data_IF_790260947479
#
_entry.id   IF_790260947479
#
_cell.length_a   1.000
_cell.length_b   1.000
_cell.length_c   1.000
_cell.angle_alpha   90.00
_cell.angle_beta   90.00
_cell.angle_gamma   90.00
#
_symmetry.space_group_name_H-M   'P 1'
#
loop_
_entity.id
_entity.type
_entity.pdbx_description
1 polymer ?
#
# COMPACT_ATOMS: atom_id res chain seq x y z
N UNK A 1 -12.29 -3.49 39.77
CA UNK A 1 -12.11 -2.90 39.27
C UNK A 1 -11.62 -3.80 37.63
N UNK A 2 -12.58 -3.16 36.87
CA UNK A 2 -13.06 -3.24 35.87
C UNK A 2 -12.22 -2.67 34.68
N UNK A 3 -11.29 -3.82 33.54
CA UNK A 3 -9.83 -3.47 32.99
C UNK A 3 -10.34 -2.71 31.75
N UNK A 4 -9.66 -1.49 31.56
CA UNK A 4 -10.14 -0.67 30.30
C UNK A 4 -10.90 -2.10 29.37
N UNK A 5 -12.10 -1.78 28.65
CA UNK A 5 -12.63 -2.98 27.57
C UNK A 5 -11.65 -2.53 26.41
N UNK A 6 -10.54 -3.63 25.87
CA UNK A 6 -9.46 -3.09 25.15
C UNK A 6 -9.75 -2.94 23.35
N UNK A 7 -9.69 -1.50 23.37
CA UNK A 7 -10.25 -0.90 22.12
C UNK A 7 -9.49 -1.15 20.83
N UNK A 8 -8.83 -1.98 21.70
CA UNK A 8 -7.57 -2.63 20.10
C UNK A 8 -8.01 -4.25 20.27
N UNK A 9 -9.19 -4.32 20.78
CA UNK A 9 -9.71 -5.87 20.50
C UNK A 9 -10.66 -5.61 19.57
N UNK A 10 -11.20 -5.16 19.31
CA UNK A 10 -12.54 -4.80 18.55
C UNK A 10 -12.32 -3.41 17.29
N UNK A 11 -11.37 -2.93 17.37
CA UNK A 11 -10.71 -1.73 16.45
C UNK A 11 -12.03 -2.00 15.01
N UNK A 12 -11.95 -1.43 13.87
CA UNK A 12 -12.51 -1.54 12.81
C UNK A 12 -11.33 -2.27 11.60
N UNK A 13 -11.68 -2.74 10.71
CA UNK A 13 -10.55 -4.10 9.80
C UNK A 13 -9.71 -3.45 9.61
N UNK A 14 -8.62 -3.76 8.96
CA UNK A 14 -7.73 -2.65 8.23
C UNK A 14 -7.96 -2.78 6.65
N UNK A 15 -8.15 -0.97 6.25
CA UNK A 15 -8.58 -0.07 5.94
C UNK A 15 -8.40 -0.69 4.50
N UNK A 16 -8.83 -1.15 3.45
CA UNK A 16 -8.87 -1.17 2.00
C UNK A 16 -9.92 -0.83 1.36
N UNK A 17 -9.90 0.06 0.03
CA UNK A 17 -10.75 0.40 -0.51
C UNK A 17 -11.67 -0.74 -0.96
N UNK A 18 -12.88 -0.35 -1.27
CA UNK A 18 -13.65 -1.58 -1.84
C UNK A 18 -13.35 -2.33 -3.12
N UNK A 19 -13.40 -3.22 -3.30
CA UNK A 19 -12.80 -4.34 -4.58
C UNK A 19 -14.12 -4.70 -5.50
N UNK A 20 -14.75 -3.74 -5.80
CA UNK A 20 -16.01 -3.99 -6.83
C UNK A 20 -15.95 -3.92 -8.08
N UNK A 21 -14.80 -3.47 -8.58
CA UNK A 21 -14.57 -2.96 -10.11
C UNK A 21 -14.78 -4.29 -10.53
N UNK A 22 -14.95 -4.79 -12.04
CA UNK A 22 -15.00 -5.68 -12.89
C UNK A 22 -13.45 -5.79 -13.49
N UNK A 23 -12.99 -7.12 -13.44
CA UNK A 23 -12.03 -6.81 -14.68
C UNK A 23 -12.44 -6.18 -16.08
N UNK A 24 -11.02 -6.27 -16.54
CA UNK A 24 -11.29 -5.48 -17.88
C UNK A 24 -11.84 -3.95 -17.81
N UNK A 25 -12.56 -3.56 -17.26
CA UNK A 25 -12.58 -1.97 -16.79
C UNK A 25 -11.18 -1.37 -16.70
N UNK A 26 -10.55 -0.79 -17.30
CA UNK A 26 -9.42 -0.39 -17.17
C UNK A 26 -7.91 -0.78 -17.54
N UNK A 27 -6.72 -0.44 -16.78
CA UNK A 27 -5.51 -0.78 -17.69
C UNK A 27 -5.48 -2.29 -17.06
N UNK A 28 -4.95 -3.17 -18.05
CA UNK A 28 -4.35 -4.53 -18.11
C UNK A 28 -3.52 -4.92 -16.87
N UNK A 29 -4.64 -5.57 -16.06
CA UNK A 29 -3.95 -6.07 -14.40
C UNK A 29 -3.07 -7.66 -14.46
N UNK A 30 -3.40 -8.37 -15.60
CA UNK A 30 -2.77 -9.64 -15.87
C UNK A 30 -1.12 -9.22 -15.87
N UNK A 31 -0.47 -10.50 -15.41
CA UNK A 31 0.97 -9.98 -14.33
C UNK A 31 2.07 -9.78 -16.11
N UNK A 32 1.74 -10.74 -17.43
CA UNK A 32 2.50 -10.26 -18.52
C UNK A 32 2.60 -8.79 -18.56
N UNK A 33 0.93 -8.23 -18.93
CA UNK A 33 0.66 -6.71 -19.31
C UNK A 33 1.20 -6.02 -18.60
N UNK A 34 1.18 -6.37 -17.08
CA UNK A 34 1.55 -5.41 -16.31
C UNK A 34 3.44 -5.19 -16.21
N UNK A 35 3.81 -6.39 -16.70
CA UNK A 35 5.52 -6.38 -16.65
C UNK A 35 6.06 -5.39 -18.02
N UNK A 36 5.52 -5.47 -19.35
CA UNK A 36 5.37 -4.87 -20.26
C UNK A 36 5.03 -3.59 -19.91
N UNK A 37 3.89 -3.39 -19.17
CA UNK A 37 3.73 -1.88 -18.98
C UNK A 37 4.90 -1.40 -18.08
N UNK A 38 5.34 -1.71 -17.07
CA UNK A 38 6.49 -1.46 -15.95
C UNK A 38 7.59 -1.41 -17.09
N UNK A 39 8.08 -2.39 -17.98
CA UNK A 39 8.91 -2.19 -18.87
C UNK A 39 8.82 -0.34 -19.82
N UNK A 40 8.02 0.33 -20.21
CA UNK A 40 7.34 1.20 -20.77
C UNK A 40 7.66 2.43 -19.94
N UNK A 41 7.37 2.22 -18.13
CA UNK A 41 7.52 3.56 -17.43
C UNK A 41 8.81 4.61 -17.85
N UNK A 42 8.34 6.12 -18.08
CA UNK A 42 9.15 7.19 -18.42
C UNK A 42 9.89 7.64 -17.08
N UNK A 43 10.82 6.63 -16.55
CA UNK A 43 11.36 6.78 -15.40
C UNK A 43 12.63 8.09 -15.68
N UNK A 44 12.67 8.52 -16.74
CA UNK A 44 13.64 9.71 -17.08
C UNK A 44 12.29 10.85 -16.11
N UNK A 45 10.88 10.73 -15.97
CA UNK A 45 9.96 11.86 -15.63
C UNK A 45 9.44 11.28 -14.32
N UNK A 46 9.82 11.25 -13.24
CA UNK A 46 9.67 10.49 -12.06
C UNK A 46 8.21 11.14 -11.69
N UNK A 47 7.82 12.44 -12.02
CA UNK A 47 6.39 13.14 -11.92
C UNK A 47 5.44 12.38 -12.91
N UNK A 48 5.62 12.27 -14.05
CA UNK A 48 4.99 11.69 -15.09
C UNK A 48 4.55 9.87 -14.67
N UNK A 49 5.56 9.20 -14.23
CA UNK A 49 5.83 7.78 -13.85
C UNK A 49 4.99 7.34 -12.80
N UNK A 50 5.28 8.37 -11.87
CA UNK A 50 3.94 8.84 -10.25
C UNK A 50 2.46 8.47 -10.87
N UNK A 51 2.28 9.86 -11.69
CA UNK A 51 1.18 9.92 -11.94
C UNK A 51 0.42 8.35 -12.14
N UNK A 52 1.02 7.93 -13.80
CA UNK A 52 1.22 6.36 -14.21
C UNK A 52 0.99 5.35 -13.17
N UNK A 53 1.71 5.11 -12.24
CA UNK A 53 1.82 3.95 -11.35
C UNK A 53 0.39 4.22 -10.21
N UNK A 54 0.29 5.83 -9.79
CA UNK A 54 -0.87 5.96 -9.09
C UNK A 54 -2.90 5.41 -9.34
N UNK A 55 -2.50 5.26 -11.00
CA UNK A 55 -3.82 5.46 -11.52
C UNK A 55 -3.76 3.78 -11.64
N UNK A 56 -2.51 3.30 -11.48
CA UNK A 56 -2.36 1.41 -12.26
C UNK A 56 -2.50 0.95 -10.29
N UNK A 57 -1.71 1.19 -9.44
CA UNK A 57 -2.23 1.27 -8.38
C UNK A 57 -3.40 1.57 -7.77
N UNK A 58 -4.22 2.31 -8.20
CA UNK A 58 -5.93 2.59 -7.52
C UNK A 58 -6.80 1.58 -8.41
N UNK A 59 -6.61 1.25 -9.85
CA UNK A 59 -7.21 0.38 -10.59
C UNK A 59 -7.16 -0.97 -9.68
N UNK A 60 -5.84 -1.31 -9.69
CA UNK A 60 -5.09 -2.59 -9.03
C UNK A 60 -5.98 -2.72 -7.39
N UNK A 61 -5.76 -1.78 -6.81
CA UNK A 61 -6.56 -1.46 -5.68
C UNK A 61 -8.15 -1.97 -5.71
N UNK A 62 -8.90 -1.67 -6.32
CA UNK A 62 -10.50 -1.40 -6.68
C UNK A 62 -10.77 -2.48 -7.53
N UNK A 63 -10.01 -3.92 -7.86
CA UNK A 63 -10.34 -4.27 -8.96
C UNK A 63 -11.35 -5.74 -8.00
N UNK A 64 -12.13 -6.42 -8.48
CA UNK A 64 -12.08 -7.91 -8.30
C UNK A 64 -11.22 -8.80 -8.69
N UNK A 65 -9.90 -9.34 -7.76
CA UNK A 65 -8.80 -10.07 -8.95
C UNK A 65 -8.57 -11.38 -8.05
N UNK A 66 -8.26 -12.63 -8.39
CA UNK A 66 -7.85 -13.48 -7.67
C UNK A 66 -6.64 -12.86 -6.82
N UNK A 67 -6.29 -14.02 -6.00
CA UNK A 67 -4.89 -13.43 -4.74
C UNK A 67 -3.81 -13.04 -5.15
N UNK A 68 -3.69 -14.47 -6.03
CA UNK A 68 -2.41 -14.98 -6.84
C UNK A 68 -1.93 -13.83 -7.81
N UNK A 69 -2.85 -13.66 -8.91
CA UNK A 69 -2.68 -12.09 -9.65
C UNK A 69 -2.55 -10.93 -8.85
N UNK A 70 -3.28 -10.99 -8.11
CA UNK A 70 -3.05 -9.36 -7.15
C UNK A 70 -1.67 -9.63 -6.47
N UNK A 71 -1.36 -10.67 -6.28
CA UNK A 71 0.41 -10.53 -5.47
C UNK A 71 1.72 -10.48 -6.64
N UNK A 72 1.12 -10.76 -7.43
CA UNK A 72 2.22 -11.13 -8.52
C UNK A 72 2.17 -9.64 -9.16
N UNK A 73 0.99 -9.18 -9.60
CA UNK A 73 0.92 -7.65 -10.28
C UNK A 73 1.49 -6.86 -9.39
N UNK A 74 0.92 -7.03 -8.41
CA UNK A 74 1.54 -5.51 -7.05
C UNK A 74 3.39 -5.83 -7.26
N UNK A 75 3.60 -7.56 -6.86
CA UNK A 75 5.04 -7.70 -6.77
C UNK A 75 6.00 -6.96 -8.06
N UNK A 76 5.38 -7.01 -8.91
CA UNK A 76 6.36 -6.06 -10.25
C UNK A 76 5.90 -4.48 -10.38
N UNK A 77 5.12 -4.00 -9.26
CA UNK A 77 5.14 -2.68 -8.93
C UNK A 77 5.87 -2.11 -7.90
N UNK A 78 6.26 -3.37 -6.98
CA UNK A 78 6.67 -2.39 -5.96
C UNK A 78 8.68 -1.75 -5.91
N UNK A 79 9.37 -2.08 -7.07
CA UNK A 79 10.27 -1.72 -7.69
C UNK A 79 10.29 -0.41 -8.08
N UNK A 80 9.25 -0.21 -9.27
CA UNK A 80 9.14 1.10 -9.80
C UNK A 80 8.33 2.11 -8.80
N UNK A 81 7.44 1.96 -7.62
CA UNK A 81 6.93 2.85 -6.77
C UNK A 81 7.84 3.27 -5.96
N UNK A 82 9.08 2.34 -5.38
CA UNK A 82 10.21 2.88 -4.37
C UNK A 82 11.30 3.37 -5.07
N UNK A 83 11.43 3.46 -6.24
CA UNK A 83 12.25 4.11 -7.16
C UNK A 83 11.68 5.66 -7.26
N UNK A 84 10.39 5.78 -7.91
CA UNK A 84 9.98 6.80 -8.59
C UNK A 84 9.13 7.76 -6.84
N UNK A 85 9.10 6.88 -5.54
CA UNK A 85 9.03 7.61 -4.45
C UNK A 85 10.82 8.23 -3.82
N UNK A 86 11.35 7.77 -4.08
CA UNK A 86 12.67 7.91 -3.73
C UNK A 86 13.17 9.43 -4.58
N UNK A 87 12.87 9.17 -6.22
CA UNK A 87 13.45 10.52 -6.62
C UNK A 87 12.85 11.78 -6.44
N UNK A 88 11.35 11.25 -6.17
CA UNK A 88 10.57 12.57 -5.76
C UNK A 88 11.08 12.99 -4.54
N UNK A 89 11.09 12.17 -3.35
CA UNK A 89 11.18 12.69 -2.06
C UNK A 89 13.07 12.83 -1.96
N UNK A 90 13.76 12.91 -2.65
CA UNK A 90 14.80 13.78 -2.67
C UNK A 90 14.75 15.11 -3.39
N UNK A 91 13.95 15.18 -4.19
CA UNK A 91 13.82 17.29 -4.26
C UNK A 91 13.31 17.81 -2.76
N UNK A 92 12.48 17.44 -1.82
CA UNK A 92 12.26 18.13 -0.81
C UNK A 92 12.71 17.53 0.62
N UNK A 93 13.89 16.80 0.17
CA UNK A 93 14.30 15.95 1.52
C UNK A 93 15.48 17.37 2.58
N UNK A 94 15.49 18.15 2.17
CA UNK A 94 16.00 19.32 3.08
C UNK A 94 15.56 20.55 2.39
N UNK A 95 14.31 20.41 2.02
CA UNK A 95 13.05 21.84 1.71
C UNK A 95 13.78 21.98 3.16
N UNK A 96 13.55 23.63 3.23
CA UNK A 96 12.88 24.49 4.59
C UNK A 96 11.44 24.37 4.44
N UNK A 97 10.81 24.30 5.46
CA UNK A 97 8.98 24.64 5.77
C UNK A 97 8.57 26.03 6.02
N UNK A 98 7.53 26.03 5.51
CA UNK A 98 6.98 25.02 4.30
C UNK A 98 7.40 25.47 3.24
N UNK A 99 7.48 24.15 2.05
CA UNK A 99 7.25 23.74 1.26
C UNK A 99 6.79 24.41 0.11
N UNK A 100 8.15 24.66 -0.76
CA UNK A 100 7.53 25.94 -2.15
C UNK A 100 6.58 24.76 -2.90
N UNK A 101 6.00 25.35 -3.32
CA UNK A 101 4.62 24.99 -4.72
C UNK A 101 5.04 23.71 -5.49
N UNK A 102 6.43 23.74 -6.18
CA UNK A 102 7.37 22.94 -6.66
C UNK A 102 7.12 21.44 -5.83
N UNK A 103 7.57 21.65 -4.97
CA UNK A 103 8.30 20.21 -3.76
C UNK A 103 7.12 19.91 -3.12
N UNK A 104 6.20 20.69 -2.47
CA UNK A 104 4.49 20.12 -2.30
C UNK A 104 3.70 19.47 -3.14
N UNK A 105 4.03 19.66 -4.37
CA UNK A 105 3.12 18.89 -5.50
C UNK A 105 4.56 17.65 -5.68
N UNK A 106 5.64 17.29 -5.06
CA UNK A 106 6.33 16.33 -5.28
C UNK A 106 5.79 15.29 -4.11
N UNK A 107 5.76 15.94 -2.96
CA UNK A 107 5.44 15.42 -1.96
C UNK A 107 4.15 14.38 -1.75
N UNK A 108 3.13 15.66 -2.39
CA UNK A 108 1.59 15.14 -2.87
C UNK A 108 1.47 13.43 -3.07
N UNK A 109 2.52 13.50 -4.56
CA UNK A 109 2.60 12.64 -5.38
C UNK A 109 3.07 11.19 -4.25
N UNK A 110 3.92 11.60 -3.72
CA UNK A 110 5.02 10.49 -2.66
C UNK A 110 3.84 10.02 -1.37
N UNK A 111 3.00 10.64 -0.91
CA UNK A 111 1.82 10.42 -0.20
C UNK A 111 0.72 9.53 -0.73
N UNK A 112 0.45 9.84 -1.82
CA UNK A 112 -0.53 9.55 -2.39
C UNK A 112 0.48 7.87 -2.88
N UNK A 113 1.17 7.91 -3.57
CA UNK A 113 1.68 6.55 -3.89
C UNK A 113 2.03 5.68 -2.43
N UNK A 114 2.30 6.03 -1.09
CA UNK A 114 2.68 5.40 -0.18
C UNK A 114 1.32 4.88 0.56
N UNK A 115 0.33 5.95 0.14
CA UNK A 115 -1.33 5.54 0.58
C UNK A 115 -1.23 4.55 -0.09
N UNK A 116 -1.73 4.30 -1.48
CA UNK A 116 -2.07 3.23 -2.57
C UNK A 116 -1.16 1.83 -2.43
N UNK A 117 -0.11 2.21 -1.84
CA UNK A 117 0.80 1.02 -1.85
C UNK A 117 0.44 0.26 -0.36
N UNK A 118 -0.09 0.70 0.89
CA UNK A 118 -0.18 0.56 1.72
C UNK A 118 -1.62 -0.07 1.75
N UNK A 119 -2.27 0.09 1.14
CA UNK A 119 -3.38 -0.18 0.56
C UNK A 119 -3.39 -1.63 -0.62
N UNK A 120 -2.76 -1.50 -1.01
CA UNK A 120 -1.76 -3.00 -1.68
C UNK A 120 -1.33 -3.87 -1.04
N UNK A 121 -0.46 -3.53 0.11
CA UNK A 121 0.01 -4.76 0.90
C UNK A 121 -1.16 -5.21 1.70
N UNK A 122 -1.79 -4.11 2.41
CA UNK A 122 -2.85 -4.44 3.48
C UNK A 122 -3.88 -5.18 2.22
N UNK A 123 -4.28 -5.53 1.46
CA UNK A 123 -5.19 -6.40 0.38
C UNK A 123 -4.54 -7.74 0.60
N UNK A 124 -3.43 -7.42 0.69
CA UNK A 124 -2.88 -9.09 0.46
C UNK A 124 -2.87 -9.71 1.29
N UNK A 125 -2.67 -9.26 3.22
CA UNK A 125 -2.76 -9.45 4.46
C UNK A 125 -4.15 -9.66 4.81
N UNK A 126 -5.38 -9.04 4.36
CA UNK A 126 -6.27 -9.03 4.94
C UNK A 126 -7.99 -10.26 4.63
N UNK A 127 -6.86 -10.80 3.15
CA UNK A 127 -7.65 -11.83 2.42
C UNK A 127 -7.11 -13.53 3.19
N UNK A 128 -6.08 -13.65 3.71
CA UNK A 128 -6.05 -14.70 4.79
C UNK A 128 -6.73 -14.81 5.58
N UNK A 129 -7.20 -13.39 6.40
CA UNK A 129 -7.64 -13.65 7.80
C UNK A 129 -9.34 -13.88 7.70
N UNK A 130 -9.88 -13.56 6.14
CA UNK A 130 -11.00 -13.88 6.38
C UNK A 130 -11.06 -15.52 6.01
N UNK A 131 -10.14 -15.90 5.41
CA UNK A 131 -10.12 -17.29 5.28
C UNK A 131 -9.55 -18.01 6.67
N UNK A 132 -9.13 -17.57 7.37
CA UNK A 132 -8.76 -18.37 8.66
C UNK A 132 -9.61 -18.85 9.62
N UNK A 133 -11.12 -18.49 9.47
CA UNK A 133 -12.48 -18.76 9.83
C UNK A 133 -12.86 -19.92 9.27
N UNK A 134 -12.41 -20.08 7.85
CA UNK A 134 -12.84 -21.44 7.02
C UNK A 134 -11.61 -22.38 6.60
N UNK A 135 -10.93 -23.20 6.92
CA UNK A 135 -10.45 -24.06 6.25
C UNK A 135 -8.90 -23.65 6.19
N UNK A 136 -8.17 -23.79 7.14
CA UNK A 136 -6.38 -23.80 6.84
C UNK A 136 -5.86 -24.54 5.60
N UNK A 137 -6.24 -24.03 4.60
CA UNK A 137 -5.47 -24.27 3.03
C UNK A 137 -3.76 -25.15 3.65
N UNK A 138 -3.63 -26.18 3.22
CA UNK A 138 -1.66 -26.12 3.67
C UNK A 138 -0.80 -25.89 3.15
N UNK A 139 -1.13 -24.74 2.01
CA UNK A 139 -0.01 -24.43 1.06
C UNK A 139 0.36 -22.82 1.45
N UNK A 140 -0.74 -22.40 2.08
CA UNK A 140 -0.41 -20.24 1.95
C UNK A 140 0.59 -19.93 3.31
N UNK A 141 0.93 -20.91 4.01
CA UNK A 141 2.03 -20.66 5.33
C UNK A 141 2.59 -19.62 5.43
N UNK A 142 3.69 -19.87 4.35
CA UNK A 142 4.98 -18.50 4.09
C UNK A 142 4.66 -17.22 3.76
N UNK A 143 3.00 -17.07 2.97
CA UNK A 143 2.58 -15.73 2.56
C UNK A 143 1.63 -15.02 3.60
N UNK A 144 1.65 -15.53 4.04
CA UNK A 144 0.83 -14.30 5.70
C UNK A 144 1.53 -13.95 6.18
N UNK A 145 2.62 -14.49 7.09
CA UNK A 145 3.87 -13.76 7.77
C UNK A 145 4.43 -12.52 7.10
N UNK A 146 4.61 -12.90 5.88
CA UNK A 146 5.44 -12.21 4.94
C UNK A 146 4.87 -10.73 4.37
N UNK A 147 3.14 -11.13 4.38
CA UNK A 147 2.26 -10.06 3.88
C UNK A 147 2.05 -9.38 5.09
N UNK A 148 1.94 -9.76 6.00
CA UNK A 148 1.64 -9.00 7.97
C UNK A 148 3.10 -7.89 7.71
N UNK A 149 3.99 -8.43 7.56
CA UNK A 149 5.53 -7.44 7.97
C UNK A 149 5.53 -6.75 6.78
N UNK A 150 5.32 -7.12 5.54
CA UNK A 150 5.40 -5.82 4.42
C UNK A 150 4.08 -4.71 4.62
N UNK A 151 2.91 -5.14 5.20
CA UNK A 151 1.99 -4.42 5.76
C UNK A 151 2.20 -3.41 6.73
N UNK A 152 2.96 -4.09 7.65
CA UNK A 152 3.19 -3.02 8.81
C UNK A 152 4.55 -2.39 8.06
N UNK A 153 5.42 -2.75 7.24
CA UNK A 153 6.36 -1.86 6.55
C UNK A 153 5.75 -0.67 6.08
N UNK A 154 5.18 -0.70 5.39
CA UNK A 154 4.05 -0.15 4.15
C UNK A 154 3.47 1.47 4.87
N UNK A 155 2.61 0.54 6.02
CA UNK A 155 1.71 2.08 7.31
C UNK A 155 3.46 2.94 7.90
N UNK A 156 4.25 2.12 8.33
CA UNK A 156 5.17 2.74 8.45
C UNK A 156 5.99 3.91 7.90
N UNK A 157 5.98 3.08 6.66
CA UNK A 157 7.02 4.23 5.08
C UNK A 157 5.46 5.28 5.38
N UNK A 158 4.27 5.29 5.16
CA UNK A 158 3.42 5.90 5.38
C UNK A 158 3.45 7.09 6.35
N UNK A 159 4.05 6.61 7.52
CA UNK A 159 3.93 7.40 8.72
C UNK A 159 4.95 8.56 8.29
N UNK A 160 6.54 7.84 8.01
CA UNK A 160 7.38 8.93 7.52
C UNK A 160 7.34 9.81 6.79
N UNK A 161 6.41 9.21 5.35
CA UNK A 161 6.05 10.73 4.36
C UNK A 161 5.40 11.58 4.91
N UNK A 162 4.95 11.53 5.82
CA UNK A 162 3.79 12.22 6.21
C UNK A 162 5.14 13.26 7.41
N UNK A 163 5.27 12.49 8.38
CA UNK A 163 6.44 13.33 9.11
C UNK A 163 7.42 14.00 8.15
N UNK A 164 8.09 13.72 7.37
CA UNK A 164 9.30 14.53 6.34
C UNK A 164 8.54 16.10 6.43
N UNK A 165 7.01 16.44 6.11
CA UNK A 165 6.80 17.50 5.95
C UNK A 165 5.50 17.84 6.68
N UNK A 166 5.76 17.32 7.96
CA UNK A 166 4.63 17.96 9.42
C UNK A 166 3.45 17.89 8.93
N UNK A 167 3.06 16.99 8.06
CA UNK A 167 1.97 16.71 7.76
C UNK A 167 0.58 15.86 8.25
N UNK A 168 -0.30 15.93 8.78
CA UNK A 168 -1.06 15.55 9.76
C UNK A 168 -1.39 14.12 9.19
N UNK A 169 -0.94 12.89 10.12
CA UNK A 169 -0.94 11.45 9.70
C UNK A 169 -2.82 11.17 9.99
N UNK A 170 -2.78 9.66 8.75
CA UNK A 170 -4.06 9.75 8.38
C UNK A 170 -4.70 9.03 9.48
N UNK A 171 -6.03 9.03 9.75
CA UNK A 171 -6.52 8.81 10.67
C UNK A 171 -6.56 6.98 10.95
N UNK A 172 -6.46 6.31 11.94
CA UNK A 172 -6.41 4.74 12.25
C UNK A 172 -5.03 4.32 11.45
N UNK A 173 -4.14 4.72 11.20
CA UNK A 173 -3.09 4.08 10.63
C UNK A 173 -2.43 2.95 12.29
N UNK A 174 -2.15 3.57 13.16
CA UNK A 174 -1.38 3.46 14.65
C UNK A 174 -2.46 1.87 14.97
N UNK A 175 -3.52 2.22 14.71
CA UNK A 175 -4.35 1.13 15.06
C UNK A 175 -4.79 -0.55 14.50
N UNK A 176 -3.90 -0.01 12.80
CA UNK A 176 -3.75 -1.24 11.87
C UNK A 176 -2.52 -1.62 11.94
N UNK A 177 -1.06 -0.76 12.19
CA UNK A 177 -0.22 -1.22 12.92
C UNK A 177 -0.28 -2.05 14.17
N UNK A 178 -1.18 -1.72 15.13
CA UNK A 178 -1.57 -2.57 16.61
C UNK A 178 -2.13 -4.17 16.11
N UNK A 179 -2.77 -4.23 15.45
CA UNK A 179 -3.68 -4.92 14.47
C UNK A 179 -2.68 -6.32 13.93
N UNK A 180 -2.13 -5.56 12.55
CA UNK A 180 -0.60 -6.43 12.24
C UNK A 180 0.02 -7.06 13.18
N UNK A 181 0.06 -6.39 14.28
CA UNK A 181 1.34 -7.00 15.19
C UNK A 181 0.62 -8.15 15.67
N UNK A 182 -0.42 -7.70 16.23
CA UNK A 182 -1.41 -9.09 17.53
C UNK A 182 -1.25 -10.60 15.92
N UNK A 183 -1.91 -9.95 14.71
CA UNK A 183 -1.97 -11.01 14.16
C UNK A 183 -0.52 -11.80 13.63
N UNK A 184 0.65 -11.75 14.21
CA UNK A 184 2.04 -12.28 14.08
C UNK A 184 2.19 -12.87 15.62
N UNK A 185 1.53 -12.31 16.35
CA UNK A 185 1.76 -13.18 17.86
C UNK A 185 0.84 -14.18 18.18
N UNK A 186 -0.11 -14.19 17.21
CA UNK A 186 -0.96 -15.64 17.25
C UNK A 186 -0.80 -16.87 16.48
#
# INVERSE_FOLDING_TARGET
>A
MTWISDPFRAGPPLRIPDQDRAPGAGPDLRPDALAAWVAGLPLADPEHAADLLLKVLQALNRTRLPTDQRREGFARLRAPIAGVMEALGGRYAQAVLPLRERDRRCAVRVLALAEEGAYAEKALAARPVAALGTARSSGAAPAYPEALARSAAALGRLLLEHYRIYAPVPEGVWGELHRLYRHGEA
#
